data_IF_366258928664
#
_entry.id   IF_366258928664
#
_cell.length_a   1.000
_cell.length_b   1.000
_cell.length_c   1.000
_cell.angle_alpha   90.00
_cell.angle_beta   90.00
_cell.angle_gamma   90.00
#
_symmetry.space_group_name_H-M   'P 1'
#
loop_
_entity.id
_entity.type
_entity.pdbx_description
1 polymer ?
#
# COMPACT_ATOMS: atom_id res chain seq x y z
N UNK A 1 21.15 -10.96 49.07
CA UNK A 1 20.09 -10.03 48.99
C UNK A 1 20.49 -8.78 48.51
N UNK A 2 21.41 -8.12 48.75
CA UNK A 2 21.74 -6.94 48.02
C UNK A 2 22.29 -6.87 46.57
N UNK A 3 23.07 -7.88 46.34
CA UNK A 3 23.86 -8.03 45.02
C UNK A 3 22.58 -8.27 44.03
N UNK A 4 21.64 -9.29 44.28
CA UNK A 4 20.39 -9.91 43.35
C UNK A 4 19.57 -8.65 43.04
N UNK A 5 19.03 -7.57 44.13
CA UNK A 5 18.71 -6.49 43.30
C UNK A 5 19.57 -5.25 42.62
N UNK A 6 20.81 -4.97 42.86
CA UNK A 6 21.69 -4.84 41.30
C UNK A 6 21.86 -5.28 40.31
N UNK A 7 21.56 -6.44 40.24
CA UNK A 7 21.27 -6.82 39.09
C UNK A 7 20.18 -7.26 38.24
N UNK A 8 18.86 -6.94 39.03
CA UNK A 8 17.78 -6.51 38.53
C UNK A 8 17.22 -5.53 37.81
N UNK A 9 18.31 -4.11 38.92
CA UNK A 9 18.29 -2.71 38.39
C UNK A 9 19.34 -2.72 37.17
N UNK A 10 19.74 -3.31 36.77
CA UNK A 10 21.22 -3.27 35.84
C UNK A 10 19.87 -3.60 34.60
N UNK A 11 19.20 -4.50 34.43
CA UNK A 11 18.38 -5.36 33.39
C UNK A 11 17.24 -4.50 33.30
N UNK A 12 16.75 -3.45 33.92
CA UNK A 12 15.58 -2.75 34.02
C UNK A 12 16.22 -1.37 33.09
N UNK A 13 17.52 -1.08 33.29
CA UNK A 13 17.77 0.18 32.70
C UNK A 13 18.07 0.13 31.40
N UNK A 14 18.66 -1.38 30.87
CA UNK A 14 18.27 -1.48 29.60
C UNK A 14 17.84 -2.04 28.41
N UNK A 15 16.66 -1.88 28.42
CA UNK A 15 14.78 -1.62 27.70
C UNK A 15 14.60 -0.54 27.12
N UNK A 16 14.97 0.66 27.50
CA UNK A 16 15.13 1.96 26.94
C UNK A 16 15.34 2.50 25.48
N UNK A 17 16.23 1.55 25.12
CA UNK A 17 17.23 1.81 23.79
C UNK A 17 16.51 1.70 22.58
N UNK A 18 15.66 1.23 22.58
CA UNK A 18 15.08 0.62 21.19
C UNK A 18 13.79 1.04 20.31
N UNK A 19 13.31 2.23 20.61
CA UNK A 19 12.12 2.85 20.21
C UNK A 19 12.70 3.32 19.17
N UNK A 20 12.41 1.94 17.97
CA UNK A 20 11.91 2.85 16.58
C UNK A 20 11.26 3.58 16.51
N UNK A 21 11.34 4.94 16.32
CA UNK A 21 10.68 6.35 15.69
C UNK A 21 9.88 5.72 14.83
N UNK A 22 8.58 5.51 14.85
CA UNK A 22 7.17 5.40 13.89
C UNK A 22 7.57 6.90 12.75
N UNK A 23 7.88 6.66 11.25
CA UNK A 23 7.81 7.53 10.66
C UNK A 23 6.35 8.38 10.61
N UNK A 24 6.76 10.00 10.17
CA UNK A 24 5.50 10.50 10.15
C UNK A 24 5.02 10.73 8.38
N UNK A 25 3.76 9.82 8.32
CA UNK A 25 3.74 9.72 6.99
C UNK A 25 2.65 10.31 6.57
N UNK A 26 2.63 11.01 5.38
CA UNK A 26 1.75 12.48 4.81
C UNK A 26 0.55 11.73 4.27
N UNK A 27 0.13 12.17 5.03
CA UNK A 27 -1.95 11.66 5.22
C UNK A 27 -2.58 11.71 3.99
N UNK A 28 -2.03 12.73 3.04
CA UNK A 28 -2.67 12.41 1.85
C UNK A 28 -2.13 11.50 0.88
N UNK A 29 -3.77 11.01 0.78
CA UNK A 29 -3.26 9.72 -0.54
C UNK A 29 -4.20 9.78 -1.38
N UNK A 30 -2.75 9.49 -2.60
CA UNK A 30 -2.91 9.68 -4.17
C UNK A 30 -4.21 8.89 -4.93
N UNK A 31 -4.81 9.52 -5.34
CA UNK A 31 -5.34 8.97 -6.38
C UNK A 31 -5.52 7.28 -6.62
N UNK A 32 -6.36 6.55 -6.38
CA UNK A 32 -6.06 5.18 -6.66
C UNK A 32 -6.65 4.94 -8.03
N UNK A 33 -6.16 4.13 -9.08
CA UNK A 33 -6.12 4.04 -10.27
C UNK A 33 -6.13 2.51 -10.44
N UNK A 34 -6.87 1.79 -11.32
CA UNK A 34 -7.25 0.40 -11.38
C UNK A 34 -7.59 0.14 -12.93
N UNK A 35 -6.06 -0.97 -13.80
CA UNK A 35 -6.79 -1.51 -14.70
C UNK A 35 -6.85 -3.23 -15.04
N UNK A 36 -8.00 -3.06 -15.78
CA UNK A 36 -8.44 -4.39 -15.70
C UNK A 36 -9.31 -4.42 -16.61
N UNK A 37 -10.71 -4.41 -16.69
CA UNK A 37 -11.69 -5.70 -16.80
C UNK A 37 -12.72 -4.44 -17.93
N UNK A 38 -12.63 -3.29 -17.66
CA UNK A 38 -12.70 -1.76 -18.36
C UNK A 38 -11.87 -2.13 -19.92
N UNK A 39 -10.20 -1.87 -19.53
CA UNK A 39 -9.32 -1.98 -20.36
C UNK A 39 -8.96 -2.86 -21.73
N UNK A 40 -9.54 -3.95 -20.83
CA UNK A 40 -10.07 -5.12 -21.39
C UNK A 40 -11.13 -5.34 -22.73
N UNK A 41 -12.20 -4.92 -21.88
CA UNK A 41 -13.44 -5.06 -22.59
C UNK A 41 -13.63 -3.79 -23.44
N UNK A 42 -13.38 -2.89 -23.27
CA UNK A 42 -13.74 -1.46 -23.96
C UNK A 42 -13.35 -1.58 -25.73
N UNK A 43 -12.28 -2.24 -26.06
CA UNK A 43 -11.77 -2.75 -27.14
C UNK A 43 -12.77 -3.45 -27.90
N UNK A 44 -13.21 -4.59 -27.19
CA UNK A 44 -14.41 -5.60 -27.99
C UNK A 44 -15.53 -4.76 -28.11
N UNK A 45 -15.81 -3.89 -27.26
CA UNK A 45 -17.30 -3.30 -27.17
C UNK A 45 -17.04 -2.11 -28.66
N UNK A 46 -16.21 -1.98 -29.47
CA UNK A 46 -16.06 -1.31 -30.58
C UNK A 46 -16.80 -1.72 -31.66
N UNK A 47 -17.36 -3.12 -31.46
CA UNK A 47 -17.72 -3.57 -32.66
C UNK A 47 -19.02 -3.11 -32.38
N UNK A 48 -20.01 -3.00 -31.18
CA UNK A 48 -21.03 -2.80 -31.16
C UNK A 48 -21.45 -1.44 -30.46
N UNK A 49 -20.48 -0.60 -29.94
CA UNK A 49 -21.00 1.06 -29.55
C UNK A 49 -19.60 1.75 -30.10
N UNK A 50 -18.97 1.25 -31.35
CA UNK A 50 -17.77 2.40 -32.09
C UNK A 50 -16.81 3.08 -30.84
N UNK A 51 -16.39 4.08 -30.94
CA UNK A 51 -15.69 4.17 -30.22
C UNK A 51 -15.87 4.92 -28.73
N UNK A 52 -17.47 5.18 -28.25
CA UNK A 52 -18.20 4.95 -27.23
C UNK A 52 -17.91 3.65 -26.28
N UNK A 53 -17.74 2.54 -27.07
CA UNK A 53 -17.13 0.97 -26.28
C UNK A 53 -15.87 1.24 -25.31
N UNK A 54 -14.62 1.67 -26.36
CA UNK A 54 -13.32 1.75 -25.54
C UNK A 54 -13.45 2.87 -24.36
N UNK A 55 -14.18 4.12 -24.40
CA UNK A 55 -14.86 4.62 -23.13
C UNK A 55 -15.27 4.45 -21.97
N UNK A 56 -16.55 3.73 -22.54
CA UNK A 56 -17.35 2.63 -21.21
C UNK A 56 -16.08 1.94 -20.36
N UNK A 57 -15.31 1.15 -21.22
CA UNK A 57 -14.28 0.66 -20.49
C UNK A 57 -13.65 1.34 -20.02
N UNK A 58 -13.35 2.65 -19.98
CA UNK A 58 -12.09 3.25 -19.16
C UNK A 58 -12.95 3.70 -18.01
N UNK A 59 -14.30 4.14 -18.68
CA UNK A 59 -15.34 4.57 -16.92
C UNK A 59 -15.41 2.96 -15.86
N UNK A 60 -14.97 1.89 -16.81
CA UNK A 60 -15.48 0.90 -15.55
C UNK A 60 -14.30 0.67 -14.75
N UNK A 61 -13.03 0.64 -15.34
CA UNK A 61 -12.08 1.13 -14.59
C UNK A 61 -11.63 2.30 -13.83
N UNK A 62 -12.07 3.23 -14.06
CA UNK A 62 -12.07 4.35 -13.44
C UNK A 62 -12.93 4.16 -12.08
N UNK A 63 -14.39 3.48 -12.37
CA UNK A 63 -15.56 3.35 -10.87
C UNK A 63 -14.82 2.52 -10.06
N UNK A 64 -13.79 1.05 -10.79
CA UNK A 64 -13.68 0.64 -9.66
C UNK A 64 -12.04 0.79 -8.95
N UNK A 65 -11.46 2.01 -9.55
CA UNK A 65 -10.26 2.41 -8.81
C UNK A 65 -10.94 3.31 -7.90
N UNK A 66 -12.18 4.13 -8.19
CA UNK A 66 -12.64 5.07 -7.28
C UNK A 66 -13.37 4.20 -6.05
N UNK A 67 -13.82 2.93 -6.63
CA UNK A 67 -14.23 1.85 -5.25
C UNK A 67 -13.07 2.05 -4.54
N UNK A 68 -12.75 1.13 -5.11
CA UNK A 68 -11.46 0.77 -3.58
C UNK A 68 -10.33 1.77 -3.18
N UNK A 69 -10.57 2.95 -3.96
CA UNK A 69 -9.83 4.15 -3.19
C UNK A 69 -10.88 4.62 -1.90
N UNK A 70 -12.19 4.14 -2.17
CA UNK A 70 -13.77 4.76 -1.04
C UNK A 70 -12.71 3.93 -0.03
N UNK A 71 -12.63 2.66 -0.06
CA UNK A 71 -12.68 1.33 1.05
C UNK A 71 -11.55 1.59 1.63
N UNK A 72 -10.22 1.92 1.22
CA UNK A 72 -8.83 2.66 1.78
C UNK A 72 -9.12 3.37 2.60
N UNK A 73 -9.80 4.73 2.04
CA UNK A 73 -10.31 5.83 2.44
C UNK A 73 -11.52 5.73 3.97
N UNK A 74 -11.94 4.53 4.05
CA UNK A 74 -12.98 4.46 5.18
C UNK A 74 -11.84 4.07 6.36
N UNK A 75 -10.82 3.24 6.25
CA UNK A 75 -10.17 2.71 6.85
C UNK A 75 -8.27 3.20 6.86
N UNK A 76 -8.30 4.40 6.44
CA UNK A 76 -7.36 5.21 6.41
C UNK A 76 -5.87 5.20 7.69
N UNK A 77 -6.75 5.91 8.65
CA UNK A 77 -5.89 6.17 9.74
C UNK A 77 -5.50 4.36 10.52
N UNK A 78 -5.92 3.70 10.32
CA UNK A 78 -5.49 2.34 10.69
C UNK A 78 -4.51 1.75 9.47
N UNK A 79 -5.06 2.13 8.34
CA UNK A 79 -3.94 1.51 7.37
C UNK A 79 -2.49 2.38 7.43
N UNK A 80 -2.66 3.55 7.32
CA UNK A 80 -1.12 4.27 7.54
C UNK A 80 -0.86 4.20 8.62
N UNK A 81 -1.27 3.69 9.84
CA UNK A 81 -0.69 3.51 10.75
C UNK A 81 0.22 2.40 10.64
N UNK A 82 -0.48 1.19 9.98
CA UNK A 82 0.08 -0.05 10.07
C UNK A 82 1.06 0.00 9.14
N UNK A 83 0.82 0.53 7.88
CA UNK A 83 2.00 0.75 6.60
C UNK A 83 3.30 1.09 7.61
N UNK A 84 2.89 2.44 8.25
CA UNK A 84 3.92 3.07 9.18
C UNK A 84 4.89 2.59 9.82
N UNK A 85 4.11 1.66 10.82
CA UNK A 85 4.91 0.41 11.59
C UNK A 85 5.93 -0.69 11.00
N UNK A 86 5.27 -1.02 9.48
CA UNK A 86 5.90 -1.52 9.00
C UNK A 86 6.95 -1.18 8.11
N UNK A 87 7.27 0.08 8.00
CA UNK A 87 7.89 0.76 7.33
C UNK A 87 9.26 0.74 8.47
N UNK A 88 8.72 1.44 9.59
CA UNK A 88 9.56 1.83 10.66
C UNK A 88 10.88 0.39 11.00
N UNK A 89 9.94 -0.96 11.27
CA UNK A 89 10.73 -1.88 10.90
C UNK A 89 12.10 -2.37 10.13
N UNK A 90 11.55 -1.78 9.05
CA UNK A 90 13.06 -2.15 7.51
C UNK A 90 13.69 -0.92 7.20
N UNK A 91 12.84 0.24 7.78
CA UNK A 91 14.01 1.72 7.63
C UNK A 91 13.60 2.38 9.16
N UNK A 92 14.19 2.28 9.68
CA UNK A 92 14.40 2.33 11.24
C UNK A 92 15.40 4.38 10.66
N UNK A 93 15.72 4.93 9.84
CA UNK A 93 16.58 6.17 9.93
C UNK A 93 15.48 6.87 8.86
N UNK A 94 14.43 6.92 8.51
CA UNK A 94 13.10 6.94 7.69
C UNK A 94 12.52 8.35 9.24
N UNK A 95 12.73 9.69 8.26
CA UNK A 95 11.72 10.51 9.22
C UNK A 95 10.37 10.23 8.56
N UNK A 96 10.18 10.78 7.02
CA UNK A 96 9.20 10.73 6.51
C UNK A 96 8.67 10.15 5.28
N UNK A 97 7.25 9.59 5.76
CA UNK A 97 7.07 8.46 4.08
C UNK A 97 5.76 9.80 3.50
N UNK A 98 5.49 9.36 2.33
CA UNK A 98 4.19 10.14 1.18
C UNK A 98 4.36 8.54 0.13
N UNK A 99 3.11 8.32 -0.20
CA UNK A 99 2.31 7.43 -0.82
C UNK A 99 2.74 8.12 -2.46
N UNK A 100 3.32 8.15 -3.19
CA UNK A 100 3.33 9.08 -4.42
C UNK A 100 2.22 8.12 -5.47
N UNK A 101 1.98 7.13 -5.47
CA UNK A 101 1.26 6.47 -6.22
C UNK A 101 0.80 4.73 -6.12
N UNK A 102 -0.40 5.01 -6.28
CA UNK A 102 -1.29 3.46 -5.84
C UNK A 102 -2.06 2.90 -6.72
N UNK A 103 -1.25 2.18 -7.81
CA UNK A 103 -2.26 1.76 -8.94
C UNK A 103 -2.15 -0.36 -8.62
N UNK A 104 -3.83 -0.15 -9.22
CA UNK A 104 -4.35 -1.85 -9.07
C UNK A 104 -4.40 -2.53 -10.36
N UNK A 105 -3.51 -3.62 -10.55
CA UNK A 105 -3.98 -4.15 -11.69
C UNK A 105 -4.53 -5.88 -12.10
N UNK A 106 -5.71 -5.93 -12.51
CA UNK A 106 -6.21 -7.49 -12.73
C UNK A 106 -5.29 -8.20 -12.61
N UNK A 107 -5.46 -9.73 -12.18
CA UNK A 107 -4.38 -10.58 -12.55
C UNK A 107 -4.89 -11.08 -13.91
N UNK A 108 -3.48 -11.29 -14.60
CA UNK A 108 -4.12 -11.91 -16.22
C UNK A 108 -4.36 -13.03 -16.12
N UNK A 109 -5.95 -13.94 -16.40
CA UNK A 109 -6.80 -15.25 -16.43
C UNK A 109 -6.96 -15.01 -15.37
N UNK A 110 -7.34 -14.47 -14.43
CA UNK A 110 -8.36 -14.13 -13.33
C UNK A 110 -8.52 -12.63 -13.14
N UNK A 111 -9.57 -11.87 -13.62
CA UNK A 111 -10.23 -10.66 -13.63
C UNK A 111 -10.73 -10.12 -12.17
N UNK A 112 -11.41 -11.39 -11.51
CA UNK A 112 -11.60 -11.61 -10.33
C UNK A 112 -10.72 -10.85 -9.07
N UNK A 113 -9.40 -10.96 -9.11
CA UNK A 113 -7.86 -10.69 -8.58
C UNK A 113 -7.66 -9.75 -9.13
N UNK A 114 -6.53 -8.94 -8.12
CA UNK A 114 -6.17 -7.90 -8.68
C UNK A 114 -5.11 -7.68 -7.30
N UNK A 115 -3.71 -7.48 -8.01
CA UNK A 115 -2.55 -6.58 -6.74
C UNK A 115 -2.16 -5.53 -7.28
N UNK A 116 -1.73 -4.48 -6.15
CA UNK A 116 -1.55 -3.14 -5.93
C UNK A 116 0.10 -3.42 -6.51
N UNK A 117 0.57 -1.99 -7.24
CA UNK A 117 1.70 -1.65 -7.00
C UNK A 117 1.77 0.21 -6.66
N UNK A 118 2.90 -0.16 -5.90
CA UNK A 118 2.50 1.23 -4.72
C UNK A 118 4.39 1.95 -4.75
N UNK A 119 4.32 2.96 -4.53
CA UNK A 119 5.71 3.93 -5.18
C UNK A 119 5.30 4.93 -4.03
N UNK A 120 6.28 4.54 -2.87
CA UNK A 120 6.73 5.25 -2.06
C UNK A 120 7.42 6.72 -1.82
N UNK A 121 8.11 7.49 -1.51
CA UNK A 121 9.08 8.64 -1.44
C UNK A 121 9.19 8.36 0.04
N UNK A 122 10.58 7.84 0.55
CA UNK A 122 11.09 8.15 2.00
C UNK A 122 11.88 9.08 1.81
N UNK A 123 11.72 10.05 3.27
CA UNK A 123 12.53 11.01 3.45
C UNK A 123 13.97 10.92 4.87
N UNK A 124 14.59 10.94 4.60
CA UNK A 124 15.47 10.27 5.80
C UNK A 124 16.60 11.91 5.88
N UNK A 125 17.19 12.37 6.60
CA UNK A 125 18.41 13.20 7.27
C UNK A 125 19.10 13.01 6.61
N UNK A 126 18.65 13.95 5.02
CA UNK A 126 19.87 14.18 3.81
C UNK A 126 19.94 13.30 2.84
N UNK A 127 18.70 12.16 2.29
CA UNK A 127 19.31 11.33 1.70
C UNK A 127 16.95 11.18 1.31
N UNK A 128 16.71 11.01 -0.12
CA UNK A 128 15.61 10.63 -0.25
C UNK A 128 15.70 9.58 -1.26
N UNK A 129 14.54 8.62 -0.91
CA UNK A 129 14.76 7.28 -1.68
C UNK A 129 13.14 7.29 -2.15
N UNK A 130 12.94 6.49 -3.44
CA UNK A 130 11.74 6.26 -3.89
C UNK A 130 11.74 4.66 -3.84
N UNK A 131 10.77 3.91 -3.18
CA UNK A 131 10.66 2.53 -3.19
C UNK A 131 9.39 2.19 -3.60
N UNK A 132 9.92 1.22 -5.10
CA UNK A 132 7.87 0.28 -4.95
C UNK A 132 7.78 -0.83 -4.75
N UNK A 133 6.72 -1.18 -4.42
CA UNK A 133 6.53 -2.07 -4.00
C UNK A 133 5.03 -3.03 -4.87
N UNK A 134 5.26 -4.22 -4.90
CA UNK A 134 4.06 -5.28 -5.59
C UNK A 134 3.33 -5.98 -4.87
N UNK A 135 2.48 -5.83 -4.44
CA UNK A 135 1.74 -6.69 -3.90
C UNK A 135 0.89 -8.41 -4.12
N UNK A 136 0.91 -9.11 -3.21
CA UNK A 136 0.39 -10.36 -3.52
C UNK A 136 -1.04 -10.21 -4.13
N UNK A 137 -2.07 -10.89 -5.10
CA UNK A 137 -3.19 -10.06 -5.53
C UNK A 137 -4.24 -10.75 -4.44
N UNK A 138 -5.28 -9.94 -4.62
CA UNK A 138 -6.31 -10.01 -3.92
C UNK A 138 -7.35 -9.90 -4.44
N UNK A 139 -8.78 -10.60 -3.73
CA UNK A 139 -9.83 -10.99 -3.75
C UNK A 139 -10.58 -9.17 -4.80
N UNK A 140 -10.76 -8.68 -5.70
CA UNK A 140 -11.33 -7.34 -6.42
C UNK A 140 -12.41 -6.86 -5.61
N UNK A 141 -13.51 -7.87 -5.33
CA UNK A 141 -14.63 -7.50 -4.42
C UNK A 141 -14.42 -7.10 -2.95
N UNK A 142 -13.88 -7.84 -1.77
CA UNK A 142 -13.32 -7.51 -1.07
C UNK A 142 -12.28 -5.90 -0.99
N UNK A 143 -11.27 -5.95 -1.74
CA UNK A 143 -10.34 -4.69 -2.36
C UNK A 143 -11.71 -3.45 -2.11
N UNK A 144 -12.75 -3.53 -3.35
CA UNK A 144 -13.74 -2.71 -2.91
C UNK A 144 -14.74 -1.87 -1.70
N UNK A 145 -14.36 -3.11 -0.76
CA UNK A 145 -15.38 -2.99 -0.04
C UNK A 145 -14.74 -2.73 1.05
N UNK A 146 -13.42 -3.55 1.95
CA UNK A 146 -12.72 -3.82 3.13
C UNK A 146 -11.06 -2.83 3.43
N UNK A 147 -10.82 -3.06 4.16
CA UNK A 147 -9.60 -2.71 4.22
C UNK A 147 -8.35 -3.24 3.51
N UNK A 148 -8.76 -4.41 3.09
CA UNK A 148 -7.78 -5.62 2.51
C UNK A 148 -6.39 -4.66 1.55
N UNK A 149 -6.93 -3.33 0.84
CA UNK A 149 -5.76 -3.11 0.10
C UNK A 149 -4.47 -2.39 0.82
N UNK A 150 -5.06 -1.85 2.43
CA UNK A 150 -4.09 -2.11 3.57
C UNK A 150 -3.36 -2.82 3.81
N UNK A 151 -3.45 -3.63 3.79
CA UNK A 151 -3.40 -5.33 4.17
C UNK A 151 -2.35 -5.97 3.33
N UNK A 152 -2.40 -5.86 2.13
CA UNK A 152 -1.65 -6.26 1.07
C UNK A 152 -0.73 -5.49 1.12
N UNK A 153 -0.77 -3.99 0.86
CA UNK A 153 0.67 -3.36 1.12
C UNK A 153 1.36 -3.49 2.29
N UNK A 154 0.57 -3.33 3.47
CA UNK A 154 1.58 -4.04 4.48
C UNK A 154 2.42 -4.65 4.59
N UNK A 155 1.55 -6.36 3.97
CA UNK A 155 2.60 -7.49 3.48
C UNK A 155 3.71 -7.35 2.94
N UNK A 156 3.55 -6.65 1.63
CA UNK A 156 4.18 -6.47 0.73
C UNK A 156 5.60 -5.41 1.53
N UNK A 157 5.49 -4.68 2.13
CA UNK A 157 6.39 -4.30 2.32
C UNK A 157 7.09 -5.18 3.43
N UNK A 158 6.64 -5.32 4.24
CA UNK A 158 7.40 -6.37 5.32
C UNK A 158 8.11 -7.59 4.59
N UNK A 159 7.49 -8.11 3.65
CA UNK A 159 8.18 -8.91 2.75
C UNK A 159 8.91 -8.31 1.71
N UNK A 160 9.35 -7.29 1.27
CA UNK A 160 10.29 -6.63 0.40
C UNK A 160 9.77 -6.99 -0.73
N UNK A 161 8.58 -7.40 -1.17
CA UNK A 161 8.30 -7.17 -2.25
C UNK A 161 8.31 -5.89 -3.26
N UNK A 162 9.78 -6.08 -4.02
CA UNK A 162 9.86 -5.02 -4.92
C UNK A 162 9.22 -5.10 -6.21
N UNK A 163 8.93 -4.17 -6.60
CA UNK A 163 8.64 -4.13 -8.57
C UNK A 163 9.43 -4.79 -9.04
N UNK A 164 9.36 -6.01 -9.53
CA UNK A 164 10.50 -6.16 -10.94
C UNK A 164 10.60 -4.41 -11.64
N UNK A 165 11.47 -4.19 -12.07
CA UNK A 165 12.05 -3.45 -13.55
C UNK A 165 11.50 -4.27 -14.69
#
# INVERSE_FOLDING_TARGET
MKKLIYAILLTALSGCSSVSLTPAVNQVLPKVTYEGRGSAAGPMLVGAMGPVGIAVGFAIDEGIGKDIGMAMGKSKEQGVRAMANAIAQQYPDVDTVAIQKLAFKALRGDDDLAFATVELHLESTGEEKSLCFKTEPGDLSELKETSLGWQLITKAIIARDFCTQ
#
